data_IF_784045684297
#
_entry.id   IF_784045684297
#
_cell.length_a   1.000
_cell.length_b   1.000
_cell.length_c   1.000
_cell.angle_alpha   90.00
_cell.angle_beta   90.00
_cell.angle_gamma   90.00
#
_symmetry.space_group_name_H-M   'P 1'
#
loop_
_entity.id
_entity.type
_entity.pdbx_description
1 polymer ?
#
# COMPACT_ATOMS: atom_id res chain seq x y z
N UNK A 1 -5.16 -17.25 -46.13
CA UNK A 1 -3.92 -17.21 -45.23
C UNK A 1 -4.03 -15.60 -44.51
N UNK A 2 -4.47 -15.63 -43.38
CA UNK A 2 -5.13 -14.79 -42.25
C UNK A 2 -3.61 -14.73 -41.23
N UNK A 3 -2.26 -14.22 -41.53
CA UNK A 3 -1.12 -14.28 -40.54
C UNK A 3 -0.73 -12.69 -40.18
N UNK A 4 -1.95 -11.87 -39.93
CA UNK A 4 -1.82 -10.84 -39.27
C UNK A 4 -1.57 -10.32 -37.86
N UNK A 5 -0.03 -11.17 -37.12
CA UNK A 5 0.24 -10.97 -36.29
C UNK A 5 0.23 -9.31 -35.61
N UNK A 6 -1.14 -8.80 -35.41
CA UNK A 6 -0.72 -7.61 -35.05
C UNK A 6 -0.68 -7.04 -33.47
N UNK A 7 0.12 -6.80 -33.14
CA UNK A 7 -0.29 -5.67 -31.36
C UNK A 7 -1.02 -4.29 -31.45
N UNK A 8 -2.21 -4.26 -31.01
CA UNK A 8 -2.45 -3.32 -30.80
C UNK A 8 -3.00 -2.73 -29.31
N UNK A 9 -2.37 -1.28 -29.20
CA UNK A 9 -2.68 -1.04 -27.81
C UNK A 9 -3.11 0.91 -27.59
N UNK A 10 -3.89 0.76 -26.83
CA UNK A 10 -4.53 2.32 -26.92
C UNK A 10 -5.49 2.32 -25.55
N UNK A 11 -6.60 3.22 -25.65
CA UNK A 11 -7.93 3.23 -24.44
C UNK A 11 -8.39 2.24 -24.58
N UNK A 12 -8.89 2.24 -23.26
CA UNK A 12 -9.92 0.97 -23.32
C UNK A 12 -11.25 0.90 -23.94
N UNK A 13 -11.85 0.18 -24.70
CA UNK A 13 -12.89 0.00 -25.94
C UNK A 13 -13.79 0.95 -25.15
N UNK A 14 -14.27 0.89 -23.58
CA UNK A 14 -15.40 1.06 -23.05
C UNK A 14 -15.97 2.77 -22.62
N UNK A 15 -14.11 3.18 -23.43
CA UNK A 15 -14.45 4.85 -23.10
C UNK A 15 -15.14 5.99 -24.41
N UNK A 16 -16.22 6.19 -23.98
CA UNK A 16 -16.81 6.90 -25.06
C UNK A 16 -16.13 8.21 -25.21
N UNK A 17 -15.02 9.16 -24.40
CA UNK A 17 -14.73 10.36 -25.39
C UNK A 17 -13.12 10.44 -24.31
N UNK A 18 -12.00 10.54 -25.07
CA UNK A 18 -10.82 10.88 -25.23
C UNK A 18 -11.04 12.72 -24.56
N UNK A 19 -10.69 13.36 -23.69
CA UNK A 19 -10.55 15.01 -23.23
C UNK A 19 -9.17 15.04 -23.95
N UNK A 20 -9.85 16.66 -24.24
CA UNK A 20 -8.92 17.64 -24.78
C UNK A 20 -7.33 17.72 -24.27
N UNK A 21 -6.55 17.66 -24.86
CA UNK A 21 -4.71 17.75 -24.74
C UNK A 21 -4.47 16.17 -23.96
N UNK A 22 -5.32 15.10 -24.05
CA UNK A 22 -5.19 13.55 -23.56
C UNK A 22 -3.79 13.41 -23.87
N UNK A 23 -2.52 12.91 -23.19
CA UNK A 23 -1.56 12.12 -23.54
C UNK A 23 -1.60 11.08 -23.08
N UNK A 24 -1.02 9.65 -23.89
CA UNK A 24 -0.81 8.59 -23.66
C UNK A 24 0.52 7.91 -24.60
N UNK A 25 1.52 7.25 -23.05
CA UNK A 25 2.78 6.79 -24.06
C UNK A 25 2.91 5.42 -23.31
N UNK A 26 3.35 4.43 -24.02
CA UNK A 26 3.37 3.30 -23.02
C UNK A 26 5.12 2.97 -23.63
N UNK A 27 5.16 1.73 -22.88
CA UNK A 27 6.43 0.68 -22.92
C UNK A 27 6.36 -0.91 -23.18
N UNK A 28 6.15 -1.22 -24.50
CA UNK A 28 6.29 -2.59 -24.72
C UNK A 28 7.69 -3.29 -24.75
N UNK A 29 7.61 -4.55 -24.39
CA UNK A 29 9.12 -5.23 -24.14
C UNK A 29 9.27 -6.56 -24.67
N UNK A 30 10.15 -7.11 -25.60
CA UNK A 30 9.97 -8.34 -25.92
C UNK A 30 11.17 -8.96 -25.80
N UNK A 31 11.21 -10.32 -25.62
CA UNK A 31 12.94 -10.65 -25.14
C UNK A 31 12.35 -12.50 -25.65
N UNK A 32 13.65 -12.82 -26.68
CA UNK A 32 13.40 -13.94 -27.69
C UNK A 32 14.04 -15.37 -26.40
N UNK A 33 14.64 -14.22 -25.34
CA UNK A 33 15.77 -15.37 -24.78
C UNK A 33 14.57 -15.69 -23.08
N UNK A 34 13.35 -15.32 -23.32
CA UNK A 34 12.41 -15.84 -22.29
C UNK A 34 12.14 -15.01 -21.01
N UNK A 35 11.31 -15.21 -20.35
CA UNK A 35 10.07 -14.32 -19.69
C UNK A 35 10.95 -13.29 -18.63
N UNK A 36 12.45 -14.10 -18.01
CA UNK A 36 13.31 -13.20 -16.95
C UNK A 36 14.00 -11.82 -17.61
N UNK A 37 14.32 -12.43 -18.75
CA UNK A 37 15.21 -11.12 -19.86
C UNK A 37 13.99 -9.96 -19.78
N UNK A 38 12.78 -10.33 -20.37
CA UNK A 38 11.92 -9.35 -20.63
C UNK A 38 11.19 -8.73 -19.55
N UNK A 39 11.04 -9.08 -18.55
CA UNK A 39 10.95 -8.38 -17.20
C UNK A 39 11.74 -7.19 -16.82
N UNK A 40 13.18 -8.19 -16.84
CA UNK A 40 14.43 -7.27 -16.40
C UNK A 40 14.53 -5.95 -17.38
N UNK A 41 15.00 -6.56 -18.32
CA UNK A 41 14.98 -4.97 -19.43
C UNK A 41 13.89 -3.80 -19.81
N UNK A 42 12.45 -4.78 -19.33
CA UNK A 42 11.16 -3.82 -18.95
C UNK A 42 11.05 -2.60 -18.35
N UNK A 43 12.06 -3.60 -16.59
CA UNK A 43 12.08 -3.13 -15.54
C UNK A 43 13.19 -1.84 -15.47
N UNK A 44 14.40 -2.23 -16.30
CA UNK A 44 15.41 -0.89 -16.61
C UNK A 44 14.77 0.02 -17.59
N UNK A 45 13.80 -0.33 -18.70
CA UNK A 45 13.52 0.60 -19.41
C UNK A 45 12.58 1.70 -18.61
N UNK A 46 12.07 1.14 -17.92
CA UNK A 46 11.10 1.91 -17.11
C UNK A 46 11.60 3.10 -15.67
N UNK A 47 12.85 2.41 -15.41
CA UNK A 47 13.36 3.15 -14.75
C UNK A 47 14.12 4.45 -15.56
N UNK A 48 14.59 3.65 -16.68
CA UNK A 48 15.41 5.25 -17.51
C UNK A 48 14.41 6.23 -17.99
N UNK A 49 13.06 5.93 -18.10
CA UNK A 49 11.99 6.67 -19.14
C UNK A 49 11.60 7.79 -17.60
N UNK A 50 11.44 7.50 -15.99
CA UNK A 50 11.05 7.98 -15.50
C UNK A 50 12.54 8.56 -14.46
N UNK A 51 13.65 8.35 -14.62
CA UNK A 51 14.66 8.90 -14.32
C UNK A 51 15.03 8.72 -13.16
N UNK A 52 14.67 7.13 -12.58
CA UNK A 52 15.02 6.28 -11.21
C UNK A 52 16.34 5.44 -11.42
N UNK A 53 16.07 5.83 -10.01
CA UNK A 53 17.42 4.66 -9.67
C UNK A 53 17.17 3.50 -8.72
N UNK A 54 18.40 3.17 -7.73
CA UNK A 54 18.06 1.75 -7.52
C UNK A 54 18.05 2.12 -5.48
N UNK A 55 18.12 3.35 -5.47
CA UNK A 55 17.89 3.89 -3.89
C UNK A 55 16.62 3.89 -3.61
N UNK A 56 15.74 3.43 -4.29
CA UNK A 56 14.43 3.35 -2.96
C UNK A 56 14.75 2.33 -2.59
N UNK A 57 14.57 0.84 -3.31
CA UNK A 57 14.48 -0.36 -3.93
C UNK A 57 15.81 -0.70 -2.50
N UNK A 58 17.18 0.15 -2.56
CA UNK A 58 18.18 -0.19 -1.86
C UNK A 58 17.88 0.27 0.20
N UNK A 59 16.79 1.41 0.20
CA UNK A 59 16.65 1.77 1.51
C UNK A 59 15.26 1.26 2.01
N UNK A 60 14.60 0.98 0.88
CA UNK A 60 13.67 0.37 1.35
C UNK A 60 13.56 -0.93 2.49
N UNK A 61 13.39 -0.56 3.60
CA UNK A 61 12.98 -1.65 4.90
C UNK A 61 12.17 -2.80 4.67
N UNK A 62 11.61 -2.65 4.29
CA UNK A 62 10.09 -3.82 3.82
C UNK A 62 10.63 -4.69 3.00
N UNK A 63 11.68 -4.72 1.94
CA UNK A 63 12.47 -5.43 0.56
C UNK A 63 13.82 -5.80 1.05
N UNK A 64 14.35 -5.15 2.24
CA UNK A 64 16.12 -5.66 2.49
C UNK A 64 15.99 -6.40 3.90
N UNK A 65 15.00 -6.41 4.36
CA UNK A 65 15.13 -6.39 5.91
C UNK A 65 13.41 -7.99 6.37
N UNK A 66 13.89 -8.87 7.15
CA UNK A 66 13.28 -9.51 8.09
C UNK A 66 11.87 -8.45 8.68
N UNK A 67 10.50 -8.78 8.20
CA UNK A 67 9.74 -8.13 9.13
C UNK A 67 8.59 -9.47 9.95
N UNK A 68 8.06 -8.65 10.56
CA UNK A 68 6.51 -9.40 11.32
C UNK A 68 5.81 -8.88 10.85
N UNK A 69 4.78 -9.84 9.93
CA UNK A 69 3.48 -9.41 9.54
C UNK A 69 2.21 -10.00 10.05
N UNK A 70 1.24 -9.11 10.16
CA UNK A 70 -0.21 -9.71 10.87
C UNK A 70 -0.85 -9.43 10.20
N UNK A 71 -1.04 -9.38 8.34
CA UNK A 71 -1.84 -9.52 8.16
C UNK A 71 -2.45 -10.63 7.26
N UNK A 72 -3.67 -10.92 5.88
CA UNK A 72 -4.37 -12.17 6.13
C UNK A 72 -3.64 -13.43 5.55
N UNK A 73 -3.53 -14.54 6.63
CA UNK A 73 -2.94 -15.99 6.61
C UNK A 73 -2.25 -15.72 7.67
N UNK A 74 -1.45 -14.22 8.77
CA UNK A 74 -0.78 -14.67 9.61
C UNK A 74 -1.44 -14.89 11.05
N UNK A 75 -0.85 -15.73 11.97
CA UNK A 75 -1.65 -16.09 13.13
C UNK A 75 -2.65 -14.73 13.96
N UNK A 76 -1.93 -13.72 13.83
CA UNK A 76 -2.27 -12.18 14.75
C UNK A 76 -3.28 -11.54 13.65
N UNK A 77 -3.63 -12.39 12.29
CA UNK A 77 -5.04 -11.34 11.70
C UNK A 77 -6.48 -11.60 11.92
N UNK A 78 -6.72 -10.13 12.75
CA UNK A 78 -7.95 -10.05 13.22
C UNK A 78 -8.15 -11.24 14.62
N UNK A 79 -6.60 -11.73 15.06
CA UNK A 79 -6.68 -12.24 16.53
C UNK A 79 -5.57 -11.75 17.51
N UNK A 80 -5.93 -11.82 18.65
CA UNK A 80 -4.78 -11.79 19.56
C UNK A 80 -5.05 -13.14 20.65
N UNK A 81 -4.34 -13.49 21.33
CA UNK A 81 -4.24 -13.90 22.95
C UNK A 81 -5.70 -13.81 23.64
N UNK A 82 -5.97 -14.16 24.18
CA UNK A 82 -7.61 -14.25 25.58
C UNK A 82 -6.95 -13.37 26.32
N UNK A 83 -7.93 -12.34 26.26
CA UNK A 83 -7.83 -10.88 27.37
C UNK A 83 -6.52 -10.08 27.17
N UNK A 84 -5.66 -10.47 25.59
CA UNK A 84 -4.59 -9.38 25.36
C UNK A 84 -5.51 -8.48 24.15
N UNK A 85 -5.11 -7.26 23.92
CA UNK A 85 -5.47 -6.75 22.78
C UNK A 85 -4.11 -6.39 22.31
N UNK A 86 -4.06 -5.75 20.94
CA UNK A 86 -3.08 -5.21 20.16
C UNK A 86 -1.91 -5.12 20.53
N UNK A 87 -2.33 -4.34 20.99
CA UNK A 87 -0.92 -3.13 21.54
C UNK A 87 0.21 -4.27 22.86
N UNK A 88 -0.63 -4.97 23.58
CA UNK A 88 0.33 -6.10 24.47
C UNK A 88 0.62 -7.08 23.81
N UNK A 89 0.01 -7.38 22.34
CA UNK A 89 0.46 -8.36 21.65
C UNK A 89 1.53 -8.53 20.68
N UNK A 90 1.42 -6.67 20.19
CA UNK A 90 2.78 -6.53 19.43
C UNK A 90 4.12 -6.21 20.52
N UNK A 91 4.25 -6.15 21.88
CA UNK A 91 5.07 -5.94 22.66
C UNK A 91 5.60 -6.82 22.95
N UNK A 92 4.82 -8.37 23.58
CA UNK A 92 5.09 -9.51 23.45
C UNK A 92 5.42 -10.23 22.65
N UNK A 93 5.28 -10.16 21.04
CA UNK A 93 6.07 -10.71 19.57
C UNK A 93 7.03 -9.64 19.91
N UNK A 94 7.49 -8.23 20.33
CA UNK A 94 8.91 -8.21 20.30
C UNK A 94 10.20 -8.72 21.50
N UNK A 95 9.70 -9.01 22.43
CA UNK A 95 10.29 -8.93 23.77
C UNK A 95 10.05 -10.77 23.53
N UNK A 96 9.52 -11.38 23.13
CA UNK A 96 9.36 -12.99 22.95
C UNK A 96 10.05 -13.35 21.72
N UNK A 97 9.84 -13.05 20.49
CA UNK A 97 10.35 -13.64 19.18
C UNK A 97 11.87 -13.22 19.27
N UNK A 98 12.79 -14.46 19.21
CA UNK A 98 13.98 -14.32 19.32
C UNK A 98 14.85 -14.41 17.69
N UNK A 99 13.99 -14.47 16.55
CA UNK A 99 14.65 -13.62 15.42
C UNK A 99 14.88 -12.34 15.21
N UNK A 100 15.77 -11.85 14.49
CA UNK A 100 15.93 -10.10 14.50
C UNK A 100 14.84 -9.93 13.62
N UNK A 101 14.02 -9.43 13.69
CA UNK A 101 12.77 -8.46 12.45
C UNK A 101 13.06 -7.14 12.73
N UNK A 102 13.12 -6.26 11.89
CA UNK A 102 13.35 -4.48 11.71
C UNK A 102 11.95 -4.12 11.64
N UNK A 103 11.21 -4.59 11.33
CA UNK A 103 9.89 -3.60 11.64
C UNK A 103 8.60 -4.57 11.93
N UNK A 104 7.75 -4.41 12.46
CA UNK A 104 6.31 -4.57 12.24
C UNK A 104 5.03 -4.02 11.53
N UNK A 105 4.65 -5.10 10.69
CA UNK A 105 3.49 -4.71 9.84
C UNK A 105 1.93 -4.74 10.53
N UNK A 106 0.91 -3.52 10.62
CA UNK A 106 -0.30 -3.40 11.24
C UNK A 106 -1.14 -3.88 9.67
N UNK A 107 -2.06 -4.53 10.15
CA UNK A 107 -3.10 -4.76 8.90
C UNK A 107 -4.03 -4.16 8.90
N UNK A 108 -4.88 -4.02 8.82
CA UNK A 108 -6.53 -3.22 8.64
C UNK A 108 -7.20 -3.19 9.64
N UNK A 109 -7.11 -3.98 10.65
CA UNK A 109 -7.30 -4.12 12.34
C UNK A 109 -7.05 -2.61 13.04
N UNK A 110 -6.37 -1.84 12.83
CA UNK A 110 -6.22 -0.62 13.91
C UNK A 110 -6.68 0.67 13.31
N UNK A 111 -7.05 1.07 12.37
CA UNK A 111 -7.30 1.90 11.81
C UNK A 111 -9.20 2.17 11.76
N UNK A 112 -10.08 3.13 11.89
CA UNK A 112 -11.05 3.47 11.43
C UNK A 112 -11.98 3.03 10.04
N UNK A 113 -13.00 2.03 10.45
CA UNK A 113 -13.23 1.80 9.36
C UNK A 113 -14.81 2.80 8.14
N UNK A 114 -14.83 2.88 7.62
CA UNK A 114 -15.93 3.49 7.08
C UNK A 114 -16.90 2.65 5.59
N UNK A 115 -17.62 2.94 4.88
CA UNK A 115 -18.36 2.49 4.01
C UNK A 115 -17.33 0.94 2.83
N UNK A 116 -17.76 -0.01 3.02
CA UNK A 116 -17.22 -1.55 2.35
C UNK A 116 -15.94 -1.54 3.25
N UNK A 117 -15.94 -1.34 4.42
CA UNK A 117 -14.76 -1.98 5.29
C UNK A 117 -13.57 -0.66 4.59
N UNK A 118 -13.60 0.32 4.10
CA UNK A 118 -12.43 1.22 3.50
C UNK A 118 -11.83 2.16 4.77
N UNK A 119 -10.86 3.00 4.69
CA UNK A 119 -10.39 3.83 6.00
C UNK A 119 -11.29 4.58 5.26
N UNK A 120 -11.77 5.05 6.88
CA UNK A 120 -12.70 6.22 6.96
C UNK A 120 -12.28 7.41 7.70
N UNK A 121 -11.00 6.53 8.41
CA UNK A 121 -9.78 7.50 9.88
C UNK A 121 -8.36 6.85 9.68
N UNK A 122 -7.54 7.59 9.42
CA UNK A 122 -5.71 7.11 9.49
C UNK A 122 -5.82 7.12 10.93
N UNK A 123 -6.13 6.80 11.89
CA UNK A 123 -5.87 7.14 13.11
C UNK A 123 -5.75 6.00 14.49
N UNK A 124 -4.99 5.65 15.00
CA UNK A 124 -5.24 4.01 15.81
C UNK A 124 -6.85 4.79 16.68
N UNK A 125 -6.95 3.75 16.80
CA UNK A 125 -8.32 3.20 17.27
C UNK A 125 -7.50 2.94 18.89
N UNK A 126 -8.59 3.27 20.10
CA UNK A 126 -8.09 3.13 21.49
C UNK A 126 -8.38 1.91 22.28
N UNK A 127 -9.56 0.93 21.32
CA UNK A 127 -9.64 -0.10 21.71
C UNK A 127 -9.23 -1.26 21.10
N UNK A 128 -8.00 -1.00 20.25
CA UNK A 128 -6.89 -1.41 19.55
C UNK A 128 -5.89 -1.42 20.48
N UNK A 129 -5.10 0.21 20.89
CA UNK A 129 -4.45 0.61 21.09
C UNK A 129 -4.62 1.81 22.21
N UNK A 130 -4.44 1.07 23.24
CA UNK A 130 -5.64 2.35 24.43
C UNK A 130 -4.05 3.56 24.90
N UNK A 131 -3.22 3.08 25.00
CA UNK A 131 -2.19 4.22 25.19
C UNK A 131 -1.83 5.27 23.70
N UNK A 132 -2.14 4.53 22.77
CA UNK A 132 -1.51 5.34 21.18
C UNK A 132 -0.58 4.75 20.68
N UNK A 133 -0.81 5.18 19.23
CA UNK A 133 0.55 4.26 18.50
C UNK A 133 2.10 4.99 18.89
N UNK A 134 1.92 6.18 19.52
CA UNK A 134 2.92 6.95 19.73
C UNK A 134 3.75 6.06 20.99
N UNK A 135 3.28 5.65 21.52
CA UNK A 135 3.43 4.76 23.15
C UNK A 135 3.96 3.71 22.61
N UNK A 136 2.90 3.07 22.07
CA UNK A 136 3.84 1.31 21.51
C UNK A 136 5.10 1.67 20.73
N UNK A 137 5.22 2.43 20.11
CA UNK A 137 6.30 2.70 19.05
C UNK A 137 7.69 2.93 19.89
N UNK A 138 7.12 3.30 21.33
CA UNK A 138 8.33 3.91 22.43
C UNK A 138 8.85 2.40 22.71
N UNK A 139 7.18 1.82 23.26
CA UNK A 139 7.30 0.55 24.00
C UNK A 139 7.95 -0.53 22.85
N UNK A 140 7.96 -0.91 22.22
CA UNK A 140 8.84 -1.46 20.62
C UNK A 140 10.49 -0.38 20.84
N UNK A 141 11.07 0.30 21.62
CA UNK A 141 12.16 0.74 21.06
C UNK A 141 12.32 1.00 20.08
N UNK A 142 11.22 2.03 19.38
CA UNK A 142 10.95 3.08 18.18
C UNK A 142 11.47 1.87 16.57
N UNK A 143 11.06 0.87 16.94
CA UNK A 143 10.63 0.11 15.64
C UNK A 143 9.85 0.24 14.91
N UNK A 144 10.11 0.10 13.30
CA UNK A 144 9.75 0.83 12.23
C UNK A 144 8.09 0.06 12.40
N UNK A 145 7.16 0.85 11.98
CA UNK A 145 6.12 0.68 11.40
C UNK A 145 5.77 0.08 10.07
N UNK A 146 5.23 -0.72 9.22
CA UNK A 146 4.72 -0.85 8.05
C UNK A 146 3.28 -0.75 8.07
N UNK A 147 2.49 0.11 7.95
CA UNK A 147 1.10 0.23 7.64
C UNK A 147 0.41 0.14 6.86
N UNK A 148 -0.49 -1.07 6.52
CA UNK A 148 -1.36 -1.33 5.72
C UNK A 148 -2.62 -0.25 5.68
N UNK A 149 -2.98 -0.05 4.37
CA UNK A 149 -4.15 0.47 4.21
C UNK A 149 -4.72 -0.26 2.87
N UNK A 150 -5.89 -0.82 3.00
CA UNK A 150 -6.48 -1.18 1.90
C UNK A 150 -7.00 -0.68 0.48
N UNK A 151 -7.98 0.47 0.62
CA UNK A 151 -8.60 2.02 0.23
C UNK A 151 -9.24 2.46 1.39
N UNK A 152 -8.93 3.77 0.47
CA UNK A 152 -10.20 4.69 1.13
C UNK A 152 -11.11 4.76 0.82
N UNK A 153 -11.96 4.84 1.85
CA UNK A 153 -14.01 5.00 2.18
C UNK A 153 -14.53 6.20 1.42
N UNK A 154 -15.39 5.79 0.57
CA UNK A 154 -16.10 7.16 0.09
C UNK A 154 -16.86 8.38 1.39
N UNK A 155 -16.56 7.67 2.50
CA UNK A 155 -17.04 8.30 3.63
C UNK A 155 -16.10 9.22 4.10
N UNK A 156 -14.73 8.80 3.39
CA UNK A 156 -13.42 9.37 4.64
C UNK A 156 -13.46 10.74 5.03
N UNK A 157 -13.25 10.90 6.09
CA UNK A 157 -13.07 12.48 6.77
C UNK A 157 -12.07 13.39 5.76
N UNK A 158 -10.95 12.65 5.21
CA UNK A 158 -10.05 13.85 4.32
C UNK A 158 -10.66 14.07 3.20
N UNK A 159 -11.79 13.92 2.68
CA UNK A 159 -12.17 14.54 1.67
C UNK A 159 -12.56 15.97 1.73
N UNK A 160 -12.91 16.13 3.39
CA UNK A 160 -13.10 17.31 3.64
C UNK A 160 -12.05 18.33 3.32
N UNK A 161 -10.77 18.25 2.77
CA UNK A 161 -9.41 18.49 3.51
C UNK A 161 -8.89 18.90 1.71
N UNK A 162 -8.98 17.73 1.58
CA UNK A 162 -8.28 17.35 0.55
C UNK A 162 -9.14 16.53 -1.08
N UNK A 163 -8.22 16.22 -1.86
CA UNK A 163 -9.48 16.14 -3.29
C UNK A 163 -9.54 14.88 -3.29
N UNK A 164 -10.23 14.14 -3.93
CA UNK A 164 -10.63 12.90 -3.77
C UNK A 164 -10.99 12.62 -5.10
N UNK A 165 -11.06 11.75 -6.26
CA UNK A 165 -11.87 10.92 -6.70
C UNK A 165 -12.90 10.13 -6.51
N UNK A 166 -14.52 9.99 -6.17
CA UNK A 166 -14.97 9.11 -5.40
C UNK A 166 -15.85 8.47 -6.03
N UNK A 167 -16.00 7.18 -6.16
CA UNK A 167 -16.55 6.16 -6.94
C UNK A 167 -18.08 5.84 -6.08
N UNK A 168 -19.11 6.49 -5.84
CA UNK A 168 -20.27 6.22 -6.10
C UNK A 168 -20.70 4.20 -5.68
N UNK A 169 -20.36 4.14 -6.94
CA UNK A 169 -21.10 2.79 -7.33
C UNK A 169 -20.25 1.86 -6.66
N UNK A 170 -18.98 1.93 -6.13
CA UNK A 170 -18.22 0.96 -5.50
C UNK A 170 -18.30 1.40 -3.77
N UNK A 171 -18.59 2.40 -3.74
CA UNK A 171 -18.46 3.33 -2.35
C UNK A 171 -17.10 3.35 -1.96
N UNK A 172 -15.93 3.57 -2.88
CA UNK A 172 -14.48 4.16 -2.90
C UNK A 172 -14.13 5.33 -2.99
N UNK A 173 -13.02 5.80 -2.74
CA UNK A 173 -12.57 7.14 -2.85
C UNK A 173 -10.47 6.94 -3.07
N UNK A 174 -10.65 7.32 -3.84
CA UNK A 174 -8.95 7.89 -3.98
C UNK A 174 -8.01 9.33 -3.97
N UNK A 175 -7.61 9.78 -3.63
CA UNK A 175 -6.93 10.83 -3.18
C UNK A 175 -6.41 11.46 -4.41
N UNK A 176 -7.05 12.54 -5.03
CA UNK A 176 -6.29 13.32 -6.50
C UNK A 176 -5.58 14.23 -6.14
N UNK A 177 -4.48 14.38 -6.23
CA UNK A 177 -3.36 15.70 -5.71
C UNK A 177 -2.48 15.24 -6.06
N UNK A 178 -1.98 16.71 -5.15
CA UNK A 178 -0.19 16.73 -5.29
C UNK A 178 -0.09 15.97 -3.77
N UNK A 179 1.45 15.68 -3.51
CA UNK A 179 1.99 14.63 -2.19
C UNK A 179 1.03 14.79 -0.85
N UNK A 180 1.10 16.13 -0.83
CA UNK A 180 0.47 17.07 0.32
C UNK A 180 -0.27 15.94 1.39
N UNK A 181 -1.76 15.36 0.81
CA UNK A 181 -2.11 14.17 1.30
C UNK A 181 -1.01 13.39 1.79
N UNK A 182 -0.16 12.54 1.19
CA UNK A 182 0.28 11.72 1.61
C UNK A 182 1.25 11.95 2.78
N UNK A 183 2.10 13.36 2.81
CA UNK A 183 2.82 13.98 3.41
C UNK A 183 2.29 14.02 4.76
N UNK A 184 1.05 14.42 5.38
CA UNK A 184 0.47 15.27 5.99
C UNK A 184 -0.08 13.60 7.22
N UNK A 185 -0.28 12.96 6.65
CA UNK A 185 -0.50 11.52 7.10
C UNK A 185 0.09 10.40 8.22
N UNK A 186 1.97 11.28 7.56
CA UNK A 186 2.93 10.02 8.08
C UNK A 186 3.89 11.11 9.45
#
# INVERSE_FOLDING_TARGET
SQTTNILQCGVLGSIISIPENYNYSMIIFYSSKGINEGIREWGKTMQQAYNRTNQYRLNDLTINYLGYYTDNGAYYYYNTEKEINYEETLINIYHQIRLPFHYIQLDSWWYYKGLKDGVSQWTARPDIFPDGLEIVHRRLENLPLAAHNRYWSYDTIYKQNYSFALDKQTEKALPIGNDSFWIDLF
#
